data_IF_203417548446
#
_entry.id   IF_203417548446
#
_cell.length_a   1.000
_cell.length_b   1.000
_cell.length_c   1.000
_cell.angle_alpha   90.00
_cell.angle_beta   90.00
_cell.angle_gamma   90.00
#
_symmetry.space_group_name_H-M   'P 1'
#
loop_
_entity.id
_entity.type
_entity.pdbx_description
1 polymer ?
#
# COMPACT_ATOMS: atom_id res chain seq x y z
N UNK A 1 -6.45 -6.40 -2.34
CA UNK A 1 -6.17 -6.89 -1.14
C UNK A 1 -7.61 -6.61 -0.01
N UNK A 2 -7.46 -7.87 0.94
CA UNK A 2 -8.31 -7.81 2.31
C UNK A 2 -8.32 -6.03 2.73
N UNK A 3 -9.68 -6.24 3.83
CA UNK A 3 -9.84 -5.06 4.78
C UNK A 3 -8.56 -5.02 5.62
N UNK A 4 -7.89 -5.98 6.17
CA UNK A 4 -7.30 -6.21 6.89
C UNK A 4 -5.39 -6.45 6.61
N UNK A 5 -5.61 -5.58 5.47
CA UNK A 5 -3.90 -5.55 4.64
C UNK A 5 -3.11 -5.16 5.60
N UNK A 6 -2.96 -4.02 6.45
CA UNK A 6 -2.11 -3.80 7.06
C UNK A 6 -1.42 -5.12 8.03
N UNK A 7 -1.81 -6.02 8.33
CA UNK A 7 -1.09 -7.50 8.60
C UNK A 7 0.02 -8.08 7.45
N UNK A 8 -1.04 -7.96 6.57
CA UNK A 8 -0.15 -8.43 4.89
C UNK A 8 1.24 -7.44 5.23
N UNK A 9 1.31 -6.54 5.02
CA UNK A 9 2.20 -5.52 4.88
C UNK A 9 3.42 -5.22 6.13
N UNK A 10 2.80 -5.83 7.28
CA UNK A 10 3.72 -6.23 8.46
C UNK A 10 4.68 -7.26 8.30
N UNK A 11 3.38 -8.46 7.71
CA UNK A 11 4.20 -9.60 7.59
C UNK A 11 5.37 -9.47 6.17
N UNK A 12 5.03 -9.01 5.33
CA UNK A 12 6.34 -8.81 4.26
C UNK A 12 7.39 -7.76 4.52
N UNK A 13 7.11 -7.04 5.73
CA UNK A 13 8.61 -6.24 6.22
C UNK A 13 9.00 -7.30 6.85
N UNK A 14 8.30 -8.06 7.94
CA UNK A 14 9.30 -9.31 8.63
C UNK A 14 9.85 -10.31 7.66
N UNK A 15 9.50 -10.36 6.89
CA UNK A 15 10.09 -11.89 5.58
C UNK A 15 11.16 -11.09 4.50
N UNK A 16 10.86 -9.67 4.19
CA UNK A 16 12.35 -9.20 3.19
C UNK A 16 13.28 -9.30 3.96
N UNK A 17 14.20 -9.04 3.80
CA UNK A 17 15.50 -8.50 3.88
C UNK A 17 15.67 -7.32 3.63
N UNK A 18 16.41 -6.50 4.60
CA UNK A 18 16.79 -5.53 3.65
C UNK A 18 17.20 -4.81 2.59
N UNK A 19 16.77 -3.87 1.89
CA UNK A 19 16.77 -3.58 0.05
C UNK A 19 15.43 -4.40 -0.46
N UNK A 20 15.32 -5.53 0.13
CA UNK A 20 14.03 -6.41 -0.54
C UNK A 20 12.76 -5.68 -1.46
N UNK A 21 12.21 -5.96 -1.81
CA UNK A 21 11.27 -5.45 -2.76
C UNK A 21 9.77 -5.88 -2.47
N UNK A 22 8.74 -4.43 -2.36
CA UNK A 22 7.33 -4.86 -1.85
C UNK A 22 6.61 -4.02 -3.53
N UNK A 23 6.18 -4.65 -3.99
CA UNK A 23 5.08 -4.48 -5.21
C UNK A 23 3.99 -4.94 -4.90
N UNK A 24 3.19 -3.77 -4.65
CA UNK A 24 1.74 -3.45 -4.37
C UNK A 24 0.81 -3.01 -5.77
N UNK A 25 -0.08 -4.32 -6.26
CA UNK A 25 -1.09 -3.38 -7.41
C UNK A 25 -2.17 -3.89 -7.04
N UNK A 26 -2.95 -2.48 -7.20
CA UNK A 26 -4.19 -2.81 -6.14
C UNK A 26 -5.38 -2.09 -7.22
N UNK A 27 -6.81 -1.83 -7.54
CA UNK A 27 -7.24 -1.67 -8.47
C UNK A 27 -7.57 -0.33 -7.87
N UNK A 28 -7.55 0.58 -9.20
CA UNK A 28 -7.76 2.19 -9.03
C UNK A 28 -9.46 2.86 -8.21
N UNK A 29 -10.47 2.04 -8.40
CA UNK A 29 -11.83 2.47 -7.57
C UNK A 29 -11.03 2.38 -6.03
N UNK A 30 -10.29 1.25 -5.95
CA UNK A 30 -10.55 1.53 -4.54
C UNK A 30 -9.39 2.61 -3.74
N UNK A 31 -9.25 3.31 -4.47
CA UNK A 31 -8.26 4.73 -4.12
C UNK A 31 -9.08 6.06 -4.64
N UNK A 32 -10.76 6.14 -5.10
CA UNK A 32 -11.25 7.06 -5.42
C UNK A 32 -12.22 7.59 -4.24
N UNK A 33 -11.41 8.84 -4.20
CA UNK A 33 -11.81 9.90 -2.90
C UNK A 33 -13.52 9.99 -2.95
N UNK A 34 -13.77 10.20 -4.05
CA UNK A 34 -15.11 10.33 -4.53
C UNK A 34 -15.76 9.60 -3.93
N UNK A 35 -15.95 7.84 -4.25
CA UNK A 35 -16.72 6.84 -4.10
C UNK A 35 -16.80 6.49 -2.71
N UNK A 36 -15.46 7.12 -1.67
CA UNK A 36 -14.96 6.74 -0.12
C UNK A 36 -14.15 6.14 -0.28
N UNK A 37 -13.41 5.41 -1.26
CA UNK A 37 -11.78 5.54 -1.48
C UNK A 37 -10.81 5.83 -0.50
N UNK A 38 -9.37 5.08 -0.12
CA UNK A 38 -8.62 5.91 0.38
C UNK A 38 -7.65 6.55 -0.66
N UNK A 39 -7.12 7.64 0.07
CA UNK A 39 -5.80 8.67 -0.82
C UNK A 39 -4.30 7.43 -0.84
N UNK A 40 -4.28 7.13 -2.14
CA UNK A 40 -2.94 6.87 -2.71
C UNK A 40 -1.71 7.32 -1.57
N UNK A 41 -1.68 8.91 -1.52
CA UNK A 41 -0.73 9.63 -0.90
C UNK A 41 -0.55 8.91 0.50
N UNK A 42 -2.21 8.61 1.35
CA UNK A 42 -2.20 8.78 2.47
C UNK A 42 -1.26 6.92 2.89
N UNK A 43 -1.71 6.18 1.73
CA UNK A 43 -1.73 4.84 1.67
C UNK A 43 0.11 4.94 1.79
N UNK A 44 0.27 5.42 0.35
CA UNK A 44 1.98 5.67 0.78
C UNK A 44 2.88 6.10 1.64
N UNK A 45 2.35 7.00 2.61
CA UNK A 45 2.78 7.99 3.82
C UNK A 45 2.54 6.26 4.35
N UNK A 46 2.11 5.73 5.01
CA UNK A 46 2.17 4.57 6.08
C UNK A 46 2.33 3.34 5.73
N UNK A 47 2.60 3.21 4.56
CA UNK A 47 3.99 2.24 4.04
C UNK A 47 5.40 2.82 4.74
N UNK A 48 6.10 3.73 3.85
CA UNK A 48 7.12 4.38 4.38
C UNK A 48 7.49 4.90 6.01
N UNK A 49 6.28 4.74 6.77
CA UNK A 49 6.21 5.30 8.18
C UNK A 49 6.36 3.23 9.02
N UNK A 50 5.80 2.47 8.34
CA UNK A 50 6.52 0.98 8.38
C UNK A 50 7.85 0.61 8.42
N UNK A 51 8.45 1.22 7.28
CA UNK A 51 9.99 0.96 7.25
C UNK A 51 9.86 0.75 5.70
N UNK A 52 9.44 1.11 5.08
CA UNK A 52 9.56 1.36 3.21
C UNK A 52 10.37 2.29 3.26
N UNK A 53 10.88 2.34 1.83
CA UNK A 53 11.19 3.78 0.56
C UNK A 53 10.15 3.33 -0.37
N UNK A 54 9.65 4.33 -0.76
CA UNK A 54 8.83 4.91 -1.92
C UNK A 54 10.08 4.77 -3.03
N UNK A 55 9.64 3.84 -4.47
CA UNK A 55 10.82 3.94 -5.49
C UNK A 55 9.69 4.50 -6.76
N UNK A 56 8.93 4.07 -6.68
CA UNK A 56 7.68 4.27 -7.76
C UNK A 56 6.14 4.03 -7.30
N UNK A 57 5.73 5.21 -8.15
CA UNK A 57 4.18 4.75 -8.27
C UNK A 57 3.82 5.21 -9.35
N UNK A 58 2.66 3.87 -9.92
CA UNK A 58 2.12 4.21 -11.28
C UNK A 58 1.17 4.03 -11.72
N UNK A 59 0.25 4.96 -11.74
CA UNK A 59 -1.21 5.70 -11.98
C UNK A 59 -1.72 5.67 -13.05
N UNK A 60 -0.99 5.08 -14.20
CA UNK A 60 -0.97 5.41 -15.86
C UNK A 60 -2.09 4.43 -16.73
N UNK A 61 -2.16 3.38 -15.57
CA UNK A 61 -2.92 2.19 -15.63
C UNK A 61 -4.40 2.66 -15.90
N UNK A 62 -5.54 2.24 -16.58
CA UNK A 62 -7.25 2.66 -16.79
C UNK A 62 -7.58 1.94 -15.23
N UNK A 63 -6.97 0.73 -14.89
CA UNK A 63 -8.14 0.01 -13.94
C UNK A 63 -6.86 -0.37 -12.32
N UNK A 64 -5.59 -0.31 -12.47
CA UNK A 64 -4.52 -0.44 -11.43
C UNK A 64 -4.12 0.45 -11.08
N UNK A 65 -3.16 0.92 -10.23
CA UNK A 65 -2.38 1.83 -9.77
C UNK A 65 -1.49 0.46 -8.95
N UNK A 66 0.22 1.34 -9.09
CA UNK A 66 1.20 -0.03 -9.13
C UNK A 66 2.09 0.85 -8.19
N UNK A 67 2.42 0.50 -7.14
CA UNK A 67 3.58 0.61 -6.08
C UNK A 67 4.59 0.13 -6.18
N UNK A 68 5.46 0.61 -5.98
CA UNK A 68 7.12 -0.01 -6.19
C UNK A 68 8.23 0.42 -4.63
N UNK A 69 7.78 -0.34 -3.97
CA UNK A 69 8.65 -0.07 -2.87
C UNK A 69 10.48 -1.09 -2.52
N UNK A 70 10.91 -0.48 -1.40
CA UNK A 70 12.01 -1.38 -1.00
C UNK A 70 12.28 -1.72 0.41
N UNK A 71 12.81 -2.26 0.86
CA UNK A 71 12.82 -2.37 2.59
C UNK A 71 13.60 -1.28 3.07
N UNK A 72 13.91 -0.12 4.09
CA UNK A 72 14.56 0.63 4.64
C UNK A 72 15.86 -0.59 5.56
N UNK A 73 17.01 -0.48 5.66
CA UNK A 73 17.78 -1.14 6.24
C UNK A 73 17.48 -0.88 7.90
N UNK A 74 17.06 0.23 8.31
CA UNK A 74 16.64 0.76 9.98
C UNK A 74 15.37 0.41 10.11
N UNK A 75 14.63 -0.29 11.07
CA UNK A 75 13.50 -0.32 11.17
C UNK A 75 13.52 1.20 11.97
N UNK A 76 11.94 1.70 11.15
CA UNK A 76 11.19 2.74 12.35
C UNK A 76 10.49 2.53 13.75
N UNK A 77 10.93 3.16 14.41
CA UNK A 77 10.59 3.42 16.37
C UNK A 77 9.22 3.53 16.33
N UNK A 78 8.19 4.08 15.33
CA UNK A 78 6.98 4.79 14.94
C UNK A 78 5.85 3.43 15.11
N UNK A 79 5.16 3.63 16.68
CA UNK A 79 4.45 2.76 16.87
C UNK A 79 3.04 3.14 16.66
N UNK A 80 2.82 4.10 16.52
CA UNK A 80 1.43 4.31 15.69
C UNK A 80 1.72 4.97 14.04
N UNK A 81 0.87 3.62 13.30
CA UNK A 81 0.54 4.21 12.12
C UNK A 81 -0.66 4.46 11.61
N UNK A 82 -1.16 5.71 11.18
CA UNK A 82 -2.10 5.59 10.72
C UNK A 82 -2.74 4.93 9.30
N UNK A 83 -3.20 3.51 9.35
CA UNK A 83 -3.76 2.96 8.05
C UNK A 83 -5.13 3.37 7.48
N UNK A 84 -4.49 3.92 6.21
CA UNK A 84 -6.14 4.21 5.68
C UNK A 84 -6.81 3.31 5.38
N UNK A 85 -8.63 3.18 5.38
CA UNK A 85 -9.40 2.30 5.24
C UNK A 85 -9.35 2.09 3.43
N UNK A 86 -8.88 0.62 2.93
CA UNK A 86 -9.40 0.81 1.64
C UNK A 86 -10.70 0.10 1.46
N UNK A 87 -11.65 0.66 0.19
CA UNK A 87 -12.86 0.22 -0.11
C UNK A 87 -12.57 -1.33 -0.51
N UNK A 88 -13.81 -2.21 -0.25
CA UNK A 88 -14.07 -3.36 -1.20
C UNK A 88 -13.85 -3.39 -2.15
N UNK A 89 -12.92 -4.55 -2.99
CA UNK A 89 -13.30 -4.42 -4.14
C UNK A 89 -14.42 -5.12 -4.70
N UNK A 90 -15.27 -4.79 -5.57
CA UNK A 90 -16.24 -4.87 -5.96
C UNK A 90 -16.31 -4.95 -7.79
N UNK A 91 -16.37 -6.07 -8.10
CA UNK A 91 -16.04 -6.77 -9.36
C UNK A 91 -17.46 -6.51 -10.35
N UNK A 92 -17.47 -6.05 -11.16
CA UNK A 92 -18.67 -6.04 -11.78
C UNK A 92 -19.39 -7.45 -12.49
N UNK A 93 -20.62 -7.35 -12.52
CA UNK A 93 -21.08 -8.35 -12.78
C UNK A 93 -20.62 -8.82 -14.38
N UNK A 94 -20.35 -9.92 -14.74
CA UNK A 94 -19.78 -10.25 -15.90
C UNK A 94 -20.61 -10.86 -17.30
#
# INVERSE_FOLDING_TARGET
MGTNYQSYIQEAYRVLKPGGWLLIAEVKSRFDPNTGGADPEKFSKAILELGFNSVKQDFSNKMFILFYFTKKEKKNSKKNIEWPMLKPCLYKRR
#
